data_IF_616022520572
#
_entry.id   IF_616022520572
#
_cell.length_a   1.000
_cell.length_b   1.000
_cell.length_c   1.000
_cell.angle_alpha   90.00
_cell.angle_beta   90.00
_cell.angle_gamma   90.00
#
_symmetry.space_group_name_H-M   'P 1'
#
loop_
_entity.id
_entity.type
_entity.pdbx_description
1 polymer ?
#
# COMPACT_ATOMS: atom_id res chain seq x y z
N UNK A 1 -63.05 18.56 -3.10
CA UNK A 1 -62.55 17.97 -4.49
C UNK A 1 -60.91 18.10 -4.85
N UNK A 2 -60.59 17.01 -4.20
CA UNK A 2 -58.63 17.26 -4.14
C UNK A 2 -58.30 16.98 -5.75
N UNK A 3 -57.30 17.52 -6.73
CA UNK A 3 -57.00 17.52 -7.82
C UNK A 3 -55.25 17.28 -7.40
N UNK A 4 -54.71 15.92 -7.34
CA UNK A 4 -53.26 15.89 -6.94
C UNK A 4 -52.41 15.87 -8.59
N UNK A 5 -51.51 17.26 -8.05
CA UNK A 5 -50.47 16.92 -8.97
C UNK A 5 -49.26 15.44 -9.19
N UNK A 6 -49.14 15.05 -10.32
CA UNK A 6 -48.33 13.77 -10.79
C UNK A 6 -47.01 14.64 -11.19
N UNK A 7 -46.18 14.65 -10.47
CA UNK A 7 -44.47 15.09 -10.87
C UNK A 7 -43.91 14.10 -10.89
N UNK A 8 -44.06 13.65 -12.06
CA UNK A 8 -42.67 12.84 -12.72
C UNK A 8 -41.57 13.50 -12.41
N UNK A 9 -40.57 12.96 -10.89
CA UNK A 9 -39.31 13.16 -10.91
C UNK A 9 -38.52 11.99 -11.49
N UNK A 10 -37.55 12.88 -12.76
CA UNK A 10 -36.69 12.52 -13.81
C UNK A 10 -35.66 12.14 -12.91
N UNK A 11 -34.84 10.94 -12.08
CA UNK A 11 -33.95 10.42 -11.27
C UNK A 11 -32.72 10.47 -12.32
N UNK A 12 -32.08 11.76 -12.42
CA UNK A 12 -31.27 12.13 -13.07
C UNK A 12 -30.08 11.02 -12.83
N UNK A 13 -29.26 9.66 -13.53
CA UNK A 13 -28.23 8.94 -13.16
C UNK A 13 -26.86 9.90 -13.54
N UNK A 14 -26.02 9.98 -12.59
CA UNK A 14 -24.86 10.37 -12.33
C UNK A 14 -23.85 9.77 -13.14
N UNK A 15 -23.21 10.48 -13.90
CA UNK A 15 -22.58 10.01 -15.68
C UNK A 15 -21.35 9.33 -14.96
N UNK A 16 -21.36 8.23 -15.09
CA UNK A 16 -20.71 7.20 -15.21
C UNK A 16 -19.13 7.29 -15.54
N UNK A 17 -18.02 7.60 -14.83
CA UNK A 17 -16.81 8.03 -15.45
C UNK A 17 -16.16 7.32 -16.55
N UNK A 18 -15.54 8.17 -17.41
CA UNK A 18 -14.95 7.46 -18.84
C UNK A 18 -13.90 6.18 -18.24
N UNK A 19 -13.65 5.20 -18.75
CA UNK A 19 -13.08 4.08 -18.65
C UNK A 19 -11.88 4.46 -18.90
N UNK A 20 -11.06 4.61 -18.16
CA UNK A 20 -9.28 4.87 -18.28
C UNK A 20 -8.47 3.61 -18.72
N UNK A 21 -8.13 3.90 -20.23
CA UNK A 21 -7.59 2.72 -20.62
C UNK A 21 -6.11 2.33 -20.32
N UNK A 22 -5.26 3.50 -19.77
CA UNK A 22 -3.75 3.41 -19.52
C UNK A 22 -3.59 2.91 -18.24
N UNK A 23 -2.18 2.37 -18.39
CA UNK A 23 -1.60 1.86 -16.74
C UNK A 23 -1.93 2.94 -15.77
N UNK A 24 -2.20 2.23 -14.56
CA UNK A 24 -2.57 3.16 -13.01
C UNK A 24 -2.59 2.16 -12.13
N UNK A 25 -2.70 3.21 -10.95
CA UNK A 25 -2.17 2.69 -9.42
C UNK A 25 -3.69 2.83 -8.67
N UNK A 26 -4.28 1.94 -7.94
CA UNK A 26 -5.27 2.26 -7.22
C UNK A 26 -4.57 2.10 -5.63
N UNK A 27 -5.10 2.97 -4.64
CA UNK A 27 -4.77 2.30 -3.34
C UNK A 27 -5.77 1.35 -2.52
N UNK A 28 -5.55 0.57 -2.13
CA UNK A 28 -7.01 -0.56 -2.14
C UNK A 28 -6.80 -0.45 -0.58
N UNK A 29 -6.00 -0.30 0.18
CA UNK A 29 -5.81 -0.03 1.84
C UNK A 29 -4.53 1.01 2.13
N UNK A 30 -4.89 1.79 3.25
CA UNK A 30 -4.01 2.64 4.20
C UNK A 30 -3.60 2.05 5.48
N UNK A 31 -2.94 2.61 6.13
CA UNK A 31 -3.00 2.56 7.68
C UNK A 31 -1.85 1.70 8.49
N UNK A 32 -2.37 1.46 9.86
CA UNK A 32 -1.76 0.49 10.22
C UNK A 32 -1.62 -1.02 9.56
N UNK A 33 -0.40 -2.03 10.32
CA UNK A 33 -0.14 -3.09 9.61
C UNK A 33 0.43 -4.00 10.36
N UNK A 34 0.53 -5.61 10.61
CA UNK A 34 0.91 -6.55 11.25
C UNK A 34 2.40 -6.15 11.28
N UNK A 35 3.64 -5.98 11.97
CA UNK A 35 4.56 -6.58 12.01
C UNK A 35 5.09 -8.09 12.11
N UNK A 36 5.01 -9.30 11.83
CA UNK A 36 5.47 -10.34 12.24
C UNK A 36 6.52 -11.28 11.42
N UNK A 37 7.24 -11.48 12.04
CA UNK A 37 8.55 -12.18 11.60
C UNK A 37 8.39 -13.73 11.66
N UNK A 38 8.13 -14.71 11.05
CA UNK A 38 7.93 -15.71 11.52
C UNK A 38 9.68 -16.70 11.18
N UNK A 39 10.19 -16.75 12.57
CA UNK A 39 11.26 -17.75 13.14
C UNK A 39 10.74 -19.00 12.34
N UNK A 40 11.68 -19.86 11.34
CA UNK A 40 11.80 -21.36 10.90
C UNK A 40 13.30 -21.56 12.07
N UNK A 41 12.71 -22.51 12.91
CA UNK A 41 13.88 -23.11 13.82
C UNK A 41 14.37 -24.20 13.09
N UNK A 42 16.09 -24.81 13.09
CA UNK A 42 16.43 -26.08 12.83
C UNK A 42 15.23 -27.22 12.63
N UNK A 43 15.41 -28.52 12.47
CA UNK A 43 15.29 -29.55 13.05
C UNK A 43 15.89 -30.20 14.24
N UNK A 44 15.73 -30.55 15.35
CA UNK A 44 15.97 -31.01 16.74
C UNK A 44 17.57 -31.44 16.14
N UNK A 45 18.70 -31.16 16.53
CA UNK A 45 19.90 -32.01 16.26
C UNK A 45 20.81 -31.66 14.89
N UNK A 46 19.92 -30.25 14.54
CA UNK A 46 21.24 -29.22 13.63
C UNK A 46 21.62 -28.36 14.11
N UNK A 47 22.28 -27.86 14.18
CA UNK A 47 23.40 -26.52 14.31
C UNK A 47 22.79 -25.55 13.13
N UNK A 48 22.13 -24.56 13.28
CA UNK A 48 21.27 -23.83 12.22
C UNK A 48 21.09 -22.51 12.45
N UNK A 49 21.35 -21.75 12.12
CA UNK A 49 20.67 -20.21 12.29
C UNK A 49 19.31 -20.25 12.60
N UNK A 50 18.43 -19.72 12.60
CA UNK A 50 17.15 -19.09 12.55
C UNK A 50 16.82 -18.25 11.41
N UNK A 51 16.11 -19.07 10.28
CA UNK A 51 15.67 -18.48 9.45
C UNK A 51 14.24 -17.50 9.53
N UNK A 52 14.60 -16.17 9.86
CA UNK A 52 13.33 -14.98 9.89
C UNK A 52 13.17 -14.77 8.51
N UNK A 53 11.31 -15.40 8.41
CA UNK A 53 11.05 -14.49 7.31
C UNK A 53 9.66 -14.02 7.93
N UNK A 54 9.48 -12.55 6.72
CA UNK A 54 8.68 -11.72 6.83
C UNK A 54 7.01 -12.53 6.81
N UNK A 55 6.12 -12.14 7.70
CA UNK A 55 5.05 -12.83 7.01
C UNK A 55 4.04 -11.72 6.47
N UNK A 56 3.17 -11.85 5.45
CA UNK A 56 2.53 -11.03 4.86
C UNK A 56 1.66 -9.70 5.58
N UNK A 57 1.85 -8.48 5.03
CA UNK A 57 1.33 -7.28 6.33
C UNK A 57 -0.03 -7.80 6.13
N UNK A 58 -0.41 -7.39 7.52
CA UNK A 58 -1.81 -7.66 7.36
C UNK A 58 -2.85 -6.52 7.98
N UNK A 59 -3.32 -5.86 7.05
CA UNK A 59 -4.19 -4.65 8.32
C UNK A 59 -4.81 -4.71 9.22
N UNK A 60 -4.27 -4.08 10.17
CA UNK A 60 -5.06 -3.86 11.38
C UNK A 60 -6.01 -2.86 11.95
N UNK A 61 -5.32 -1.70 11.35
CA UNK A 61 -6.38 -0.85 11.06
C UNK A 61 -6.35 0.44 9.92
N UNK A 62 -7.38 1.17 9.66
CA UNK A 62 -7.10 2.06 8.50
C UNK A 62 -7.46 3.25 8.93
N UNK A 63 -6.24 4.10 9.41
CA UNK A 63 -6.31 5.18 9.87
C UNK A 63 -5.14 6.13 9.59
N UNK A 64 -5.03 7.04 9.54
CA UNK A 64 -4.18 8.09 9.24
C UNK A 64 -3.23 8.71 10.54
N UNK A 65 -3.73 8.46 11.99
CA UNK A 65 -3.14 8.71 13.39
C UNK A 65 -2.21 7.26 13.32
N UNK A 66 -1.28 7.19 13.38
CA UNK A 66 -0.05 6.33 13.49
C UNK A 66 0.71 6.76 14.80
N UNK A 67 0.61 5.96 16.10
CA UNK A 67 1.04 5.90 17.00
C UNK A 67 2.75 5.98 17.01
N UNK A 68 3.27 6.99 17.46
CA UNK A 68 4.87 7.32 17.66
C UNK A 68 5.17 6.32 18.22
N UNK A 69 5.20 4.97 17.78
CA UNK A 69 5.84 3.31 18.97
C UNK A 69 7.18 2.84 18.09
N UNK A 70 8.29 1.94 18.74
CA UNK A 70 9.27 1.41 18.24
C UNK A 70 8.50 0.02 17.74
N UNK A 71 8.70 -0.95 16.55
CA UNK A 71 8.08 -2.12 15.57
C UNK A 71 6.45 -1.55 15.51
N UNK A 72 6.33 0.02 15.03
CA UNK A 72 5.01 0.30 14.88
C UNK A 72 5.24 0.10 13.23
N UNK A 73 4.21 -0.57 12.26
CA UNK A 73 4.14 -0.53 10.70
C UNK A 73 3.08 -0.48 10.01
N UNK A 74 3.27 0.87 9.35
CA UNK A 74 2.27 1.71 8.27
C UNK A 74 2.68 1.51 7.02
N UNK A 75 1.63 2.06 6.65
CA UNK A 75 2.15 2.50 4.54
C UNK A 75 0.78 2.18 4.43
N UNK A 76 0.89 1.58 2.89
CA UNK A 76 -0.96 1.50 1.98
C UNK A 76 -0.20 0.16 1.12
N UNK A 77 -0.96 -0.37 0.31
CA UNK A 77 -1.01 -1.09 -0.25
C UNK A 77 -1.81 -0.41 -2.06
N UNK A 78 -1.10 -1.22 -2.68
CA UNK A 78 -1.54 -0.40 -4.61
C UNK A 78 -1.46 -1.46 -5.31
N UNK A 79 -2.98 -1.69 -5.60
CA UNK A 79 -2.96 -2.21 -7.20
C UNK A 79 -2.72 -1.86 -8.04
N UNK A 80 -1.75 -2.78 -9.18
CA UNK A 80 -1.30 -1.87 -9.87
C UNK A 80 -2.34 -2.36 -11.15
N UNK A 81 -2.93 -1.74 -12.16
CA UNK A 81 -4.08 -1.82 -12.96
C UNK A 81 -3.37 -1.45 -14.54
N UNK A 82 -3.34 -2.19 -16.06
CA UNK A 82 -3.04 -2.43 -17.36
C UNK A 82 -1.59 -1.70 -17.05
N UNK A 83 -0.81 -2.56 -16.23
CA UNK A 83 0.94 -2.17 -16.33
C UNK A 83 1.76 -2.67 -17.58
N UNK A 84 2.56 -1.96 -17.94
CA UNK A 84 3.28 -2.36 -19.67
C UNK A 84 3.78 -4.15 -19.55
N UNK A 85 3.91 -4.77 -20.45
CA UNK A 85 4.61 -5.99 -20.28
C UNK A 85 6.07 -5.47 -20.49
N UNK A 86 6.40 -5.11 -21.01
CA UNK A 86 7.78 -4.29 -21.31
C UNK A 86 8.60 -3.68 -19.83
N UNK A 87 9.31 -3.55 -19.36
CA UNK A 87 10.38 -3.25 -17.93
C UNK A 87 10.06 -2.04 -17.77
N UNK A 88 9.23 -1.46 -17.34
CA UNK A 88 9.16 -0.35 -16.07
C UNK A 88 9.71 0.32 -15.08
N UNK A 89 9.23 1.18 -14.59
CA UNK A 89 9.94 1.61 -13.30
C UNK A 89 8.73 2.20 -12.53
N UNK A 90 8.77 2.55 -10.85
CA UNK A 90 8.28 3.09 -10.35
C UNK A 90 8.81 4.01 -9.14
N UNK A 91 8.78 5.08 -8.61
CA UNK A 91 9.57 5.67 -7.64
C UNK A 91 8.49 6.15 -6.48
N UNK A 92 8.89 5.77 -4.92
CA UNK A 92 7.94 5.76 -3.98
C UNK A 92 8.57 7.14 -3.07
N UNK A 93 8.10 8.07 -3.00
CA UNK A 93 8.49 9.49 -2.07
C UNK A 93 7.27 8.93 -0.58
N UNK A 94 8.67 9.38 0.30
CA UNK A 94 7.65 9.36 1.58
C UNK A 94 8.04 10.44 2.30
N UNK A 95 7.35 11.36 2.25
CA UNK A 95 8.28 12.56 3.38
C UNK A 95 7.50 12.25 4.59
N UNK A 96 8.52 12.77 5.84
CA UNK A 96 8.66 12.27 7.06
C UNK A 96 8.93 13.38 8.04
N UNK A 97 8.76 13.58 9.32
CA UNK A 97 9.37 14.73 10.38
C UNK A 97 11.10 14.11 10.22
N UNK A 98 11.82 14.96 11.00
CA UNK A 98 13.06 14.76 10.65
C UNK A 98 13.25 14.18 11.29
N UNK A 99 14.44 12.74 10.54
CA UNK A 99 14.78 11.53 11.19
C UNK A 99 16.58 11.53 11.27
N UNK A 100 16.95 11.38 12.43
CA UNK A 100 18.36 11.60 12.35
C UNK A 100 19.22 10.22 12.33
N UNK A 101 19.60 9.92 11.44
CA UNK A 101 20.54 8.78 11.57
C UNK A 101 22.19 8.78 12.41
N UNK A 102 22.18 7.22 12.49
CA UNK A 102 23.49 7.43 13.42
C UNK A 102 24.59 8.12 13.01
N UNK A 103 24.74 8.12 11.46
CA UNK A 103 26.09 9.00 11.19
C UNK A 103 25.67 10.52 11.17
N UNK A 104 25.04 10.65 12.20
CA UNK A 104 24.20 12.38 12.41
C UNK A 104 23.99 13.33 11.46
N UNK A 105 23.59 12.06 10.25
CA UNK A 105 22.79 12.94 8.91
C UNK A 105 21.41 12.99 9.37
N UNK A 106 20.81 14.25 8.91
CA UNK A 106 18.81 14.35 9.20
C UNK A 106 18.38 14.13 7.90
N UNK A 107 16.94 13.16 7.73
CA UNK A 107 16.19 12.95 6.84
C UNK A 107 15.68 13.38 6.85
N UNK A 108 14.65 13.78 5.94
CA UNK A 108 13.31 14.54 5.98
C UNK A 108 12.30 14.15 4.87
N UNK A 109 13.22 12.95 3.96
CA UNK A 109 12.17 12.36 2.39
C UNK A 109 13.36 10.81 2.29
N UNK A 110 12.31 9.70 2.41
CA UNK A 110 12.78 8.67 2.21
C UNK A 110 11.93 8.59 0.50
N UNK A 111 13.34 8.49 -0.25
CA UNK A 111 13.16 8.06 -2.21
C UNK A 111 13.21 6.14 -2.41
N UNK A 112 12.59 5.49 -2.88
CA UNK A 112 12.94 4.48 -3.15
C UNK A 112 12.42 4.42 -5.24
N UNK A 113 13.53 4.46 -6.02
CA UNK A 113 13.36 3.46 -7.43
C UNK A 113 13.10 2.38 -7.13
N UNK A 114 12.44 1.83 -8.06
CA UNK A 114 12.16 0.56 -7.94
C UNK A 114 12.29 0.20 -9.47
N UNK A 115 13.08 -0.70 -10.00
CA UNK A 115 12.69 -0.76 -11.69
C UNK A 115 12.40 -2.37 -11.73
N UNK A 116 11.25 -2.66 -12.59
CA UNK A 116 10.42 -4.14 -12.31
C UNK A 116 10.91 -4.56 -14.32
N UNK A 117 12.24 -5.35 -14.46
CA UNK A 117 12.40 -6.06 -15.46
C UNK A 117 10.95 -6.84 -16.54
N UNK A 118 10.82 -6.89 -17.45
CA UNK A 118 9.80 -7.38 -18.36
C UNK A 118 9.17 -9.10 -18.20
N UNK A 119 8.07 -9.15 -17.64
CA UNK A 119 7.83 -10.73 -16.93
C UNK A 119 8.22 -11.14 -15.74
N UNK A 120 8.44 -10.05 -14.61
CA UNK A 120 8.68 -10.31 -13.72
C UNK A 120 6.88 -10.12 -13.15
N UNK A 121 6.75 -11.22 -12.10
CA UNK A 121 5.53 -11.12 -11.05
C UNK A 121 5.78 -10.40 -9.83
N UNK A 122 4.60 -9.37 -9.61
CA UNK A 122 3.93 -9.03 -8.22
C UNK A 122 2.31 -8.96 -7.74
#
# INVERSE_FOLDING_TARGET
MLAGCAGTKTVSTPPVPPVTTGPRVEITSYGRYTAAVRGQSSASGVSGGVTLRPSPPKLIEQTTTIPARVGEVWGFTMNFINLPEEGWRYRMEMHHPPIRQPDGKVLTESVQDVNVPPGARI
#
